data_IF_299186739117
#
_entry.id   IF_299186739117
#
_cell.length_a   1.000
_cell.length_b   1.000
_cell.length_c   1.000
_cell.angle_alpha   90.00
_cell.angle_beta   90.00
_cell.angle_gamma   90.00
#
_symmetry.space_group_name_H-M   'P 1'
#
loop_
_entity.id
_entity.type
_entity.pdbx_description
1 polymer ?
#
# COMPACT_ATOMS: atom_id res chain seq x y z
N UNK A 1 -1.54 20.64 -10.99
CA UNK A 1 -1.98 19.15 -9.96
C UNK A 1 -3.25 19.23 -10.33
N UNK A 2 -3.53 17.94 -11.13
CA UNK A 2 -4.44 17.66 -11.84
C UNK A 2 -5.07 16.54 -10.41
N UNK A 3 -6.29 16.45 -9.62
CA UNK A 3 -7.00 16.07 -8.84
C UNK A 3 -6.76 14.22 -9.53
N UNK A 4 -6.06 13.27 -8.91
CA UNK A 4 -6.30 11.67 -9.09
C UNK A 4 -7.57 11.21 -8.18
N UNK A 5 -8.31 12.13 -8.39
CA UNK A 5 -9.94 11.48 -8.12
C UNK A 5 -10.48 10.74 -9.25
N UNK A 6 -10.88 9.65 -9.18
CA UNK A 6 -12.07 9.15 -9.95
C UNK A 6 -13.46 9.97 -10.61
N UNK A 7 -13.75 9.77 -11.30
CA UNK A 7 -14.82 10.68 -12.24
C UNK A 7 -15.97 10.39 -11.22
N UNK A 8 -15.87 8.82 -10.60
CA UNK A 8 -17.24 8.75 -9.49
C UNK A 8 -16.44 9.14 -7.87
N UNK A 9 -15.60 9.26 -7.76
CA UNK A 9 -15.00 9.58 -6.40
C UNK A 9 -14.81 8.25 -5.92
N UNK A 10 -14.82 7.22 -5.98
CA UNK A 10 -13.98 5.89 -5.58
C UNK A 10 -12.61 6.04 -5.83
N UNK A 11 -12.32 5.46 -4.59
CA UNK A 11 -10.78 5.22 -4.36
C UNK A 11 -10.68 3.15 -4.65
N UNK A 12 -9.52 3.29 -5.42
CA UNK A 12 -8.96 1.57 -5.78
C UNK A 12 -7.66 1.40 -5.12
N UNK A 13 -7.59 0.25 -4.02
CA UNK A 13 -6.60 -0.01 -3.21
C UNK A 13 -5.99 -1.52 -3.58
N UNK A 14 -5.17 -1.61 -3.43
CA UNK A 14 -4.62 -3.09 -2.95
C UNK A 14 -4.94 -3.56 -1.91
N UNK A 15 -5.56 -4.27 -0.74
CA UNK A 15 -5.72 -4.01 0.49
C UNK A 15 -5.16 -5.12 1.01
N UNK A 16 -3.93 -6.11 0.02
CA UNK A 16 -3.02 -7.16 0.86
C UNK A 16 -1.81 -7.19 0.59
N UNK A 17 -0.53 -6.29 0.99
CA UNK A 17 0.78 -6.67 0.53
C UNK A 17 1.34 -6.97 1.67
N UNK A 18 2.50 -7.66 1.37
CA UNK A 18 3.68 -7.55 2.91
C UNK A 18 4.79 -6.40 2.24
N UNK A 19 5.71 -6.50 2.78
CA UNK A 19 7.03 -5.35 2.57
C UNK A 19 8.11 -6.02 3.28
N UNK A 20 9.08 -6.09 2.55
CA UNK A 20 10.22 -6.53 3.22
C UNK A 20 10.86 -5.78 4.77
N UNK A 21 9.99 -4.70 5.24
CA UNK A 21 9.90 -4.11 6.77
C UNK A 21 9.44 -5.07 7.49
N UNK A 22 8.54 -5.66 6.91
CA UNK A 22 7.75 -6.80 8.49
C UNK A 22 7.37 -8.08 8.11
N UNK A 23 7.75 -8.38 6.83
CA UNK A 23 7.69 -9.84 6.47
C UNK A 23 8.73 -10.18 5.66
N UNK A 24 9.13 -11.65 6.30
CA UNK A 24 10.57 -12.01 5.48
C UNK A 24 10.55 -12.74 4.00
N UNK A 25 8.99 -12.91 4.22
CA UNK A 25 8.53 -13.39 2.20
C UNK A 25 8.16 -12.06 1.48
N UNK A 26 8.16 -11.01 1.78
CA UNK A 26 8.02 -9.88 0.93
C UNK A 26 8.82 -9.77 -0.19
N UNK A 27 8.14 -9.55 -1.21
CA UNK A 27 8.96 -8.98 -2.82
C UNK A 27 9.42 -7.75 -2.99
N UNK A 28 9.28 -6.97 -1.96
CA UNK A 28 9.70 -5.51 -2.19
C UNK A 28 9.08 -4.59 -1.35
N UNK A 29 9.74 -3.21 -1.09
CA UNK A 29 9.44 -2.31 0.12
C UNK A 29 8.80 -1.64 -0.04
N UNK A 30 7.85 -0.55 0.69
CA UNK A 30 6.64 0.23 0.53
C UNK A 30 7.24 1.45 -0.40
N UNK A 31 8.54 1.59 -0.25
CA UNK A 31 8.38 2.73 -1.19
C UNK A 31 8.97 1.87 -2.53
N UNK A 32 8.96 0.60 -3.25
CA UNK A 32 9.24 -0.23 -3.87
C UNK A 32 7.42 -0.41 -4.29
N UNK A 33 6.51 -0.65 -3.74
CA UNK A 33 5.36 -0.55 -3.91
C UNK A 33 4.48 0.83 -4.52
N UNK A 34 5.12 2.23 -3.65
CA UNK A 34 5.05 3.16 -4.02
C UNK A 34 4.79 3.42 -5.99
N UNK A 35 6.20 3.32 -6.46
CA UNK A 35 7.20 3.18 -7.39
C UNK A 35 5.94 2.28 -8.13
N UNK A 36 5.59 1.53 -8.20
CA UNK A 36 4.97 0.33 -8.92
C UNK A 36 3.12 1.05 -8.92
N UNK A 37 3.01 1.49 -7.97
CA UNK A 37 1.98 2.36 -8.16
C UNK A 37 1.80 3.68 -9.44
N UNK A 38 2.95 4.38 -9.08
CA UNK A 38 2.94 5.15 -10.18
C UNK A 38 3.52 4.83 -11.59
N UNK A 39 3.64 3.74 -11.59
CA UNK A 39 4.16 3.26 -13.00
C UNK A 39 2.65 2.41 -13.70
N UNK A 40 1.70 2.14 -12.75
CA UNK A 40 0.30 1.36 -13.83
C UNK A 40 -0.25 2.58 -13.41
N UNK A 41 -0.20 3.59 -13.05
CA UNK A 41 -0.91 4.96 -13.39
C UNK A 41 -0.28 5.28 -14.61
N UNK A 42 0.91 5.48 -15.03
CA UNK A 42 1.71 5.80 -16.27
C UNK A 42 0.98 4.73 -17.07
N UNK A 43 0.89 3.53 -17.03
CA UNK A 43 0.03 2.63 -17.65
C UNK A 43 -1.56 2.91 -18.00
N UNK A 44 -1.97 3.80 -17.71
CA UNK A 44 -3.81 3.73 -17.25
C UNK A 44 -3.91 2.92 -16.97
N UNK A 45 -3.60 2.62 -15.60
CA UNK A 45 -4.24 1.51 -14.42
C UNK A 45 -4.58 2.54 -13.42
N UNK A 46 -5.67 2.59 -13.34
CA UNK A 46 -6.14 2.92 -11.49
C UNK A 46 -6.30 2.58 -10.42
N UNK A 47 -5.22 3.01 -9.77
CA UNK A 47 -4.27 2.41 -8.18
C UNK A 47 -4.30 3.32 -7.86
N UNK A 48 -4.89 3.52 -6.40
CA UNK A 48 -5.11 4.61 -5.80
C UNK A 48 -4.13 4.72 -4.33
N UNK A 49 -3.47 3.48 -3.95
CA UNK A 49 -2.79 3.15 -2.84
C UNK A 49 -2.98 1.24 -2.35
N UNK A 50 -2.15 1.42 -1.57
CA UNK A 50 -2.21 -0.08 -0.85
C UNK A 50 -2.60 -0.16 0.70
N UNK A 51 -2.73 -1.50 1.30
CA UNK A 51 -2.71 -1.94 2.59
C UNK A 51 -1.47 -2.80 2.86
N UNK A 52 -0.51 -2.33 3.72
CA UNK A 52 0.34 -2.96 4.40
C UNK A 52 -0.66 -4.11 5.28
N UNK A 53 0.24 -5.52 5.34
CA UNK A 53 -0.62 -6.43 6.18
C UNK A 53 0.50 -7.36 6.51
N UNK A 54 1.45 -6.95 7.42
CA UNK A 54 3.00 -7.83 7.56
C UNK A 54 2.12 -9.00 8.50
N UNK A 55 3.20 -9.99 8.75
CA UNK A 55 2.80 -10.92 9.23
C UNK A 55 3.22 -11.29 10.64
N UNK A 56 1.86 -11.11 11.30
CA UNK A 56 1.88 -11.39 12.64
C UNK A 56 2.68 -10.60 13.67
N UNK A 57 2.53 -9.00 12.99
CA UNK A 57 3.31 -7.69 13.58
C UNK A 57 2.39 -6.54 13.15
N UNK A 58 1.96 -5.45 13.97
CA UNK A 58 1.51 -4.51 13.85
C UNK A 58 2.23 -3.67 14.58
N UNK A 59 2.66 -2.37 13.94
CA UNK A 59 3.75 -1.82 14.76
C UNK A 59 2.92 0.09 14.59
N UNK A 60 2.64 0.65 16.03
CA UNK A 60 1.31 1.22 15.75
C UNK A 60 1.98 2.31 15.27
N UNK A 61 3.74 2.82 15.62
CA UNK A 61 4.55 4.16 15.51
C UNK A 61 5.07 4.01 14.52
N UNK A 62 4.77 3.20 13.63
CA UNK A 62 5.06 2.79 12.37
C UNK A 62 4.27 4.10 11.07
N UNK A 63 4.71 5.13 10.41
CA UNK A 63 3.86 5.85 9.99
C UNK A 63 4.81 6.19 8.06
N UNK A 64 3.96 5.73 7.82
CA UNK A 64 4.11 6.02 6.05
C UNK A 64 3.68 7.14 5.36
N UNK A 65 2.84 8.19 6.37
CA UNK A 65 2.18 8.99 5.85
C UNK A 65 3.32 10.39 4.85
N UNK A 66 3.87 10.64 5.17
CA UNK A 66 5.21 11.39 4.82
C UNK A 66 5.56 10.84 3.28
N UNK A 67 5.96 9.27 3.51
CA UNK A 67 6.38 8.64 2.15
C UNK A 67 4.92 9.15 1.58
N UNK A 68 3.91 8.19 1.44
CA UNK A 68 2.81 8.08 0.99
C UNK A 68 2.43 9.46 -0.31
N UNK A 69 2.40 10.67 0.82
CA UNK A 69 2.40 11.83 0.22
C UNK A 69 3.43 12.19 -0.82
N UNK A 70 4.32 12.02 -1.06
CA UNK A 70 5.36 11.87 -2.32
C UNK A 70 5.54 11.54 -3.03
N UNK A 71 4.42 10.23 -3.50
CA UNK A 71 4.11 9.72 -4.94
C UNK A 71 2.14 9.92 -4.71
N UNK A 72 1.95 10.98 -3.92
CA UNK A 72 0.41 10.84 -4.18
C UNK A 72 -0.45 9.73 -4.05
N UNK A 73 -0.21 8.97 -2.89
CA UNK A 73 -0.67 7.52 -3.08
C UNK A 73 -1.07 7.60 -1.36
N UNK A 74 -2.24 6.44 -1.37
CA UNK A 74 -2.57 5.81 0.23
C UNK A 74 -1.97 4.76 0.18
N UNK A 75 -1.62 4.94 1.70
CA UNK A 75 -1.29 3.75 2.35
C UNK A 75 -1.70 2.87 3.55
N UNK A 76 -2.72 2.30 3.71
CA UNK A 76 -3.08 1.51 4.85
C UNK A 76 -2.30 1.00 5.33
N UNK A 77 -2.22 0.73 6.69
CA UNK A 77 -1.75 -0.03 7.79
C UNK A 77 -2.56 -1.28 8.51
N UNK A 78 -2.58 -2.54 8.32
CA UNK A 78 -2.84 -3.49 8.94
C UNK A 78 -2.29 -4.73 9.34
N UNK A 79 -2.17 -5.84 9.63
CA UNK A 79 -1.61 -7.30 10.06
C UNK A 79 -2.30 -8.17 9.37
N UNK A 80 -1.74 -9.30 8.69
CA UNK A 80 -2.60 -10.46 8.50
C UNK A 80 -2.26 -11.38 9.54
N UNK A 81 -3.27 -11.82 10.25
CA UNK A 81 -3.59 -12.66 11.56
C UNK A 81 -3.40 -13.82 11.08
N UNK A 82 -2.09 -14.73 11.92
CA UNK A 82 -2.78 -16.32 11.80
C UNK A 82 -3.57 -16.71 12.42
N UNK A 83 -4.58 -17.58 12.18
CA UNK A 83 -5.97 -18.45 12.67
C UNK A 83 -5.53 -19.78 12.65
N UNK A 84 -6.31 -20.35 13.52
CA UNK A 84 -5.97 -22.06 13.76
C UNK A 84 -6.92 -22.68 12.35
N UNK A 85 -7.79 -21.64 11.73
CA UNK A 85 -8.62 -22.35 10.20
C UNK A 85 -8.08 -21.27 8.94
N UNK A 86 -6.76 -20.88 8.87
CA UNK A 86 -6.25 -19.83 7.60
C UNK A 86 -6.65 -18.46 8.06
#
# INVERSE_FOLDING_TARGET
MTDTQAPDGATYLDLHVHSTDGSDDAGGTVEGYLKWVQAKRKQGYRIDGFAVTEHRRYEPDLDYSELAARYDAVVLRGVEMETDIG
#
